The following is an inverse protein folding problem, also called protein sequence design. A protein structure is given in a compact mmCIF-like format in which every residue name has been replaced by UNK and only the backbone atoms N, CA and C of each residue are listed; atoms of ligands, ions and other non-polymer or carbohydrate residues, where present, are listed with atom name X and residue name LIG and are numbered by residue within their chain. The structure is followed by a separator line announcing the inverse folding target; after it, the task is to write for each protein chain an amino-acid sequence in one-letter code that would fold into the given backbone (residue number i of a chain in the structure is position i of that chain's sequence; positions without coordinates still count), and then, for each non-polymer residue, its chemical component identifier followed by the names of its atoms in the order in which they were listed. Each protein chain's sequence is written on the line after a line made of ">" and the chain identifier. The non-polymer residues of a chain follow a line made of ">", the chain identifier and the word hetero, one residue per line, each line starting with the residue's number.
data_IF_856915619346
#
_entry.id   IF_856915619346
#
_cell.length_a   1.000
_cell.length_b   1.000
_cell.length_c   1.000
_cell.angle_alpha   90.00
_cell.angle_beta   90.00
_cell.angle_gamma   90.00
#
_symmetry.space_group_name_H-M   'P 1'
#
loop_
_entity.id
_entity.type
_entity.pdbx_description
1 polymer ?
#
# COMPACT_ATOMS: atom_id res chain seq x y z
N UNK A 1 19.88 15.43 19.16
CA UNK A 1 19.82 13.76 19.16
C UNK A 1 19.69 13.91 20.92
N UNK A 2 18.65 13.03 21.07
CA UNK A 2 18.71 13.03 22.86
C UNK A 2 19.59 11.19 22.66
N UNK A 3 20.56 10.91 23.01
CA UNK A 3 21.33 10.18 23.40
C UNK A 3 20.84 9.41 24.20
N UNK A 4 19.91 8.20 24.42
CA UNK A 4 19.21 7.56 25.96
C UNK A 4 20.11 7.38 26.33
N UNK A 5 19.99 7.40 27.78
CA UNK A 5 20.84 6.92 29.16
C UNK A 5 20.90 5.72 29.12
N UNK A 6 22.29 5.44 29.47
CA UNK A 6 22.53 3.48 29.46
C UNK A 6 22.07 2.29 29.95
N UNK A 7 21.06 3.23 31.35
CA UNK A 7 20.30 2.32 31.55
C UNK A 7 18.71 2.65 30.62
N UNK A 8 18.44 3.43 29.74
CA UNK A 8 17.23 3.31 29.07
C UNK A 8 17.59 2.51 28.27
N UNK A 9 18.61 2.45 27.26
CA UNK A 9 19.08 1.44 26.10
C UNK A 9 19.28 0.03 26.67
N UNK A 10 19.92 -0.50 27.93
CA UNK A 10 19.54 -1.70 28.68
C UNK A 10 17.97 -2.18 28.93
N UNK A 11 17.45 -1.23 29.73
CA UNK A 11 15.62 -1.62 29.88
C UNK A 11 14.91 -1.80 28.40
N UNK A 12 15.16 -0.77 27.31
CA UNK A 12 14.87 -1.31 25.97
C UNK A 12 15.12 -2.72 25.00
N UNK A 13 16.29 -2.68 25.66
CA UNK A 13 17.18 -4.00 24.80
C UNK A 13 16.71 -5.19 25.58
N UNK A 14 16.41 -4.98 26.84
CA UNK A 14 15.89 -6.36 27.80
C UNK A 14 13.97 -6.40 27.27
N UNK A 15 13.25 -5.88 27.14
CA UNK A 15 12.14 -5.70 26.57
C UNK A 15 12.04 -6.10 24.94
N UNK A 16 12.87 -5.43 24.14
CA UNK A 16 12.81 -6.05 22.74
C UNK A 16 13.17 -7.81 22.98
N UNK A 17 14.39 -8.21 23.67
CA UNK A 17 14.50 -9.49 23.85
C UNK A 17 13.31 -10.68 24.37
N UNK A 18 12.72 -10.00 25.59
CA UNK A 18 11.21 -10.34 26.57
C UNK A 18 10.27 -10.65 24.75
N UNK A 19 9.73 -9.32 24.13
CA UNK A 19 8.99 -9.99 23.21
C UNK A 19 9.21 -10.63 22.06
N UNK A 20 10.55 -10.98 21.68
CA UNK A 20 10.67 -12.16 20.82
C UNK A 20 10.66 -13.56 21.35
N UNK A 21 10.95 -13.39 22.69
CA UNK A 21 10.79 -14.86 23.50
C UNK A 21 9.39 -14.96 23.77
N UNK A 22 8.76 -14.23 23.67
CA UNK A 22 7.10 -14.28 23.86
C UNK A 22 6.53 -14.95 22.55
N UNK A 23 6.74 -13.89 21.48
CA UNK A 23 6.24 -14.25 20.30
C UNK A 23 6.91 -15.92 19.89
N UNK A 24 8.20 -16.36 20.01
CA UNK A 24 8.21 -17.29 20.12
C UNK A 24 7.44 -18.89 20.96
N UNK A 25 7.56 -18.07 22.08
CA UNK A 25 6.22 -18.99 23.32
C UNK A 25 5.07 -18.83 22.93
N UNK A 26 4.26 -17.83 21.87
CA UNK A 26 2.73 -17.72 21.92
C UNK A 26 2.66 -16.68 20.82
N UNK A 27 3.01 -17.39 19.87
CA UNK A 27 2.85 -17.36 18.59
C UNK A 27 1.39 -16.49 18.21
N UNK A 28 -0.02 -17.56 18.97
CA UNK A 28 -1.12 -16.73 18.13
C UNK A 28 -1.89 -15.71 19.43
N UNK A 29 -0.87 -15.30 20.15
CA UNK A 29 -1.14 -14.30 20.88
C UNK A 29 -0.92 -12.99 21.30
N UNK A 30 0.38 -12.96 20.62
CA UNK A 30 1.37 -11.89 20.49
C UNK A 30 1.38 -10.90 19.14
N UNK A 31 0.69 -9.60 19.22
CA UNK A 31 0.97 -9.34 17.76
C UNK A 31 2.23 -9.18 16.79
N UNK A 32 2.54 -9.76 15.79
CA UNK A 32 3.41 -10.19 14.98
C UNK A 32 4.59 -9.67 14.40
N UNK A 33 3.89 -8.23 14.54
CA UNK A 33 4.48 -7.09 14.55
C UNK A 33 5.10 -6.56 15.02
N UNK A 34 6.81 -6.60 15.49
CA UNK A 34 7.16 -5.65 16.73
C UNK A 34 7.42 -4.57 16.54
N UNK A 35 7.62 -3.74 17.78
CA UNK A 35 7.45 -2.58 18.07
C UNK A 35 8.77 -1.78 17.46
N UNK A 36 8.59 -1.02 16.22
CA UNK A 36 9.34 -0.06 15.22
C UNK A 36 11.03 0.23 15.76
N UNK A 37 11.02 0.54 17.01
CA UNK A 37 12.59 0.59 17.37
C UNK A 37 13.23 -0.32 17.53
N UNK A 38 13.15 -1.46 17.79
CA UNK A 38 13.29 -2.87 17.68
C UNK A 38 14.47 -2.71 16.70
N UNK A 39 14.67 -1.70 15.41
CA UNK A 39 15.52 -1.92 14.74
C UNK A 39 16.80 -1.54 15.13
N UNK A 40 16.83 -0.54 15.99
CA UNK A 40 18.01 -0.35 16.49
C UNK A 40 18.98 -0.92 17.35
N UNK A 41 18.38 -2.27 17.55
CA UNK A 41 18.69 -3.30 18.47
C UNK A 41 19.06 -4.92 16.79
N UNK A 42 19.89 -4.46 16.19
CA UNK A 42 20.34 -4.90 15.25
C UNK A 42 19.67 -6.75 15.44
N UNK A 43 20.87 -7.10 16.16
CA UNK A 43 20.58 -8.47 16.27
C UNK A 43 19.40 -9.20 16.97
N UNK A 44 18.25 -8.55 17.48
CA UNK A 44 17.36 -8.62 18.02
C UNK A 44 16.15 -8.26 17.00
N UNK A 45 16.73 -7.31 16.23
CA UNK A 45 15.64 -7.06 15.33
C UNK A 45 15.86 -8.53 13.81
N UNK A 46 17.22 -8.97 13.76
CA UNK A 46 17.48 -10.42 12.66
C UNK A 46 16.67 -10.84 13.43
N UNK A 47 16.81 -11.44 14.27
CA UNK A 47 15.83 -12.54 14.80
C UNK A 47 14.29 -12.23 14.57
N UNK A 48 13.86 -11.02 15.10
CA UNK A 48 12.31 -10.97 15.39
C UNK A 48 11.49 -11.05 13.93
N UNK A 49 12.08 -10.23 12.80
CA UNK A 49 11.80 -9.82 11.65
C UNK A 49 12.50 -9.87 10.40
N UNK A 50 13.84 -9.85 10.61
CA UNK A 50 14.79 -9.30 9.78
C UNK A 50 14.43 -8.44 8.64
N UNK A 51 15.56 -8.01 7.97
CA UNK A 51 15.64 -6.83 6.54
C UNK A 51 15.05 -7.16 5.38
N UNK A 52 14.65 -8.24 5.29
CA UNK A 52 14.05 -9.00 3.96
C UNK A 52 12.61 -7.86 3.52
N UNK A 53 11.63 -7.85 4.76
CA UNK A 53 10.51 -6.99 4.40
C UNK A 53 10.11 -5.97 5.88
N UNK A 54 9.37 -5.13 4.98
CA UNK A 54 9.51 -3.83 5.35
C UNK A 54 8.81 -3.84 6.79
N UNK A 55 8.92 -3.46 7.96
CA UNK A 55 7.99 -2.95 9.24
C UNK A 55 7.10 -2.27 9.06
N UNK A 56 5.53 -2.33 8.98
CA UNK A 56 4.81 -1.07 9.10
C UNK A 56 4.67 -0.09 9.56
N UNK A 57 5.25 1.22 9.13
CA UNK A 57 5.14 2.25 9.86
C UNK A 57 4.00 2.48 10.73
N UNK A 58 3.95 2.49 12.32
CA UNK A 58 3.29 1.73 13.41
C UNK A 58 3.36 3.30 14.51
N UNK A 59 3.20 3.28 15.29
CA UNK A 59 2.71 4.50 16.28
C UNK A 59 4.34 5.03 16.81
N UNK A 60 5.13 5.27 15.89
CA UNK A 60 6.47 5.88 16.05
C UNK A 60 6.32 7.09 15.50
N UNK A 61 7.42 8.21 15.99
CA UNK A 61 7.29 9.03 15.22
C UNK A 61 8.01 9.50 13.15
N UNK A 62 7.47 10.15 13.06
CA UNK A 62 8.06 10.13 11.05
C UNK A 62 9.59 9.62 11.28
N UNK A 63 10.10 10.86 12.01
CA UNK A 63 11.52 10.60 11.79
C UNK A 63 12.48 9.71 12.09
N UNK A 64 11.61 8.84 13.26
CA UNK A 64 12.57 7.20 13.92
C UNK A 64 12.22 6.30 12.47
N UNK A 65 11.17 6.75 11.96
CA UNK A 65 10.42 5.52 10.73
C UNK A 65 11.64 5.97 9.41
N UNK A 66 12.04 7.61 8.89
CA UNK A 66 12.74 7.71 7.90
C UNK A 66 14.49 7.05 8.27
N UNK A 67 14.78 7.02 9.64
CA UNK A 67 16.07 6.61 9.82
C UNK A 67 15.73 4.75 9.71
N UNK A 68 14.90 3.90 10.20
CA UNK A 68 14.82 2.82 9.62
C UNK A 68 14.95 2.66 8.31
N UNK A 69 13.87 3.42 7.75
CA UNK A 69 14.05 2.82 6.25
C UNK A 69 15.49 3.14 5.73
N UNK A 70 16.23 4.42 6.27
CA UNK A 70 17.58 4.73 5.55
C UNK A 70 18.40 3.44 6.00
N UNK A 71 18.51 2.86 6.78
CA UNK A 71 19.03 1.73 7.36
C UNK A 71 18.38 0.39 6.48
N UNK A 72 16.94 -0.26 6.43
CA UNK A 72 16.90 -1.07 5.53
C UNK A 72 17.14 -1.02 4.03
N UNK A 73 17.36 0.58 3.72
CA UNK A 73 18.25 0.84 2.06
C UNK A 73 19.01 0.48 1.74
N UNK A 74 20.08 0.91 2.78
CA UNK A 74 21.59 0.28 3.12
C UNK A 74 21.38 -1.66 2.97
N UNK A 75 20.75 -2.37 3.20
CA UNK A 75 20.67 -3.61 3.31
C UNK A 75 20.35 -4.32 2.39
N UNK A 76 19.24 -3.55 1.36
CA UNK A 76 18.48 -3.99 0.52
C UNK A 76 18.86 -3.12 -1.23
N UNK A 77 19.80 -2.88 -0.96
CA UNK A 77 20.03 -1.61 -2.20
C UNK A 77 20.21 -2.68 -3.48
N UNK A 78 20.66 -3.39 -3.22
CA UNK A 78 21.01 -4.83 -4.43
C UNK A 78 19.59 -5.41 -5.20
N UNK A 79 18.74 -5.42 -4.60
CA UNK A 79 17.25 -6.44 -4.32
C UNK A 79 16.61 -5.39 -5.53
N UNK A 80 16.70 -3.80 -5.70
CA UNK A 80 15.80 -2.89 -6.66
C UNK A 80 16.85 -3.42 -7.73
N UNK A 81 18.20 -2.83 -6.94
CA UNK A 81 19.34 -2.67 -8.75
C UNK A 81 19.39 -3.76 -9.25
N UNK A 82 19.02 -4.52 -8.99
CA UNK A 82 19.67 -5.96 -9.34
C UNK A 82 17.52 -6.32 -10.69
N UNK A 83 16.96 -5.41 -10.00
CA UNK A 83 15.30 -5.76 -10.82
C UNK A 83 15.43 -4.43 -12.18
N UNK A 84 16.25 -3.46 -11.46
CA UNK A 84 15.61 -2.58 -12.64
C UNK A 84 17.07 -3.24 -13.77
N UNK A 85 17.88 -3.90 -13.53
CA UNK A 85 18.64 -4.58 -14.85
C UNK A 85 17.93 -5.57 -16.00
N UNK A 86 16.54 -5.77 -15.49
CA UNK A 86 15.44 -6.15 -16.94
C UNK A 86 15.97 -7.64 -17.02
N UNK A 87 16.50 -7.92 -16.39
CA UNK A 87 17.32 -9.35 -17.01
C UNK A 87 16.18 -10.55 -16.73
N UNK A 88 15.41 -10.56 -15.56
CA UNK A 88 14.03 -11.08 -15.27
C UNK A 88 12.94 -10.50 -14.97
N UNK A 89 11.91 -11.64 -15.11
CA UNK A 89 10.55 -10.61 -14.65
C UNK A 89 10.52 -10.76 -13.19
N UNK A 90 9.05 -9.87 -12.54
CA UNK A 90 9.16 -9.41 -11.11
C UNK A 90 8.87 -10.62 -10.33
N UNK A 91 8.23 -11.65 -10.96
CA UNK A 91 7.92 -12.85 -10.32
C UNK A 91 9.37 -13.65 -10.15
N UNK A 92 10.11 -13.62 -10.85
CA UNK A 92 11.58 -14.24 -10.66
C UNK A 92 12.95 -13.04 -10.32
N UNK A 93 12.38 -11.91 -9.83
CA UNK A 93 13.15 -11.29 -8.93
C UNK A 93 13.51 -12.16 -7.45
N UNK A 94 14.77 -12.09 -7.16
CA UNK A 94 14.60 -12.09 -5.37
C UNK A 94 14.29 -11.28 -4.46
N UNK A 95 13.20 -11.85 -3.95
CA UNK A 95 12.93 -10.94 -2.39
C UNK A 95 14.00 -10.55 -1.48
N UNK A 96 15.23 -11.37 -1.72
CA UNK A 96 16.53 -10.84 -1.32
C UNK A 96 17.66 -11.16 -1.94
N UNK A 97 18.25 -10.53 -2.78
CA UNK A 97 20.04 -10.59 -3.64
C UNK A 97 20.56 -11.67 -2.84
N UNK A 98 21.17 -12.20 -3.21
CA UNK A 98 22.16 -13.36 -2.44
C UNK A 98 23.17 -13.58 -3.54
N UNK A 99 24.32 -12.84 -3.61
CA UNK A 99 25.66 -12.90 -4.11
C UNK A 99 25.96 -14.36 -4.11
N UNK A 100 26.20 -14.58 -5.18
CA UNK A 100 26.44 -16.16 -5.58
C UNK A 100 27.98 -15.82 -5.50
N UNK A 101 28.37 -16.86 -4.44
CA UNK A 101 30.31 -16.76 -4.12
C UNK A 101 30.92 -16.62 -5.15
N UNK A 102 32.19 -15.72 -4.92
CA UNK A 102 33.43 -15.51 -5.67
C UNK A 102 33.15 -14.36 -6.62
N UNK A 103 34.09 -13.11 -6.66
CA UNK A 103 34.63 -12.07 -7.10
C UNK A 103 33.58 -11.14 -8.41
N UNK A 104 32.38 -11.83 -8.41
CA UNK A 104 31.71 -10.90 -9.63
C UNK A 104 31.31 -9.96 -8.78
N UNK A 105 32.19 -8.92 -9.00
CA UNK A 105 31.74 -7.19 -8.70
C UNK A 105 30.13 -6.83 -9.30
N UNK A 106 29.34 -6.83 -9.03
CA UNK A 106 28.19 -6.86 -9.84
C UNK A 106 28.50 -5.21 -10.45
N UNK A 107 28.64 -5.48 -11.71
CA UNK A 107 28.78 -4.47 -12.45
C UNK A 107 27.83 -3.74 -12.31
N UNK A 108 27.46 -2.65 -11.68
CA UNK A 108 25.87 -1.81 -11.86
C UNK A 108 25.84 -1.24 -13.27
N UNK A 109 26.18 -2.03 -14.65
CA UNK A 109 25.52 -1.82 -15.42
C UNK A 109 23.88 -2.09 -15.60
N UNK A 110 23.09 -1.86 -14.45
CA UNK A 110 21.60 -1.92 -14.10
C UNK A 110 20.80 -0.68 -15.46
N UNK A 111 20.82 -0.95 -16.33
CA UNK A 111 20.27 0.15 -17.20
C UNK A 111 18.77 0.50 -16.39
N UNK A 112 19.67 2.08 -16.35
CA UNK A 112 18.11 2.68 -15.79
C UNK A 112 16.77 2.77 -17.38
N UNK A 113 17.47 2.58 -18.65
CA UNK A 113 16.60 2.36 -19.53
C UNK A 113 16.10 1.35 -19.46
N UNK A 114 16.02 -0.28 -19.02
CA UNK A 114 15.55 -1.15 -18.79
C UNK A 114 14.50 -1.32 -17.82
N UNK A 115 14.99 -0.92 -16.69
CA UNK A 115 13.65 -0.68 -15.80
C UNK A 115 12.52 0.20 -16.50
N UNK A 116 12.89 1.16 -17.33
CA UNK A 116 11.90 2.12 -17.89
C UNK A 116 11.26 1.58 -19.03
N UNK A 117 11.92 0.68 -19.87
CA UNK A 117 11.15 -0.14 -20.56
C UNK A 117 10.69 -1.36 -20.29
N UNK A 118 10.93 -1.82 -18.98
CA UNK A 118 10.19 -2.55 -18.48
C UNK A 118 8.85 -1.67 -17.94
N UNK A 119 8.65 -0.86 -17.12
CA UNK A 119 7.66 -0.08 -16.80
C UNK A 119 6.87 -0.12 -17.74
N UNK A 120 7.18 0.65 -18.89
CA UNK A 120 6.41 0.88 -20.20
C UNK A 120 5.29 0.01 -20.30
N UNK A 121 6.07 -1.36 -20.35
CA UNK A 121 5.39 -2.75 -21.06
C UNK A 121 4.33 -3.10 -19.75
N UNK A 122 4.82 -2.94 -18.36
CA UNK A 122 4.03 -2.85 -17.10
C UNK A 122 2.54 -2.18 -17.24
N UNK A 123 2.90 -1.00 -17.40
CA UNK A 123 1.54 0.19 -17.52
C UNK A 123 0.92 -0.27 -18.95
N UNK A 124 1.52 -0.51 -20.01
CA UNK A 124 0.56 -0.86 -20.78
C UNK A 124 0.13 -1.92 -20.99
N UNK A 125 0.38 -2.92 -20.71
CA UNK A 125 -0.46 -4.33 -19.89
C UNK A 125 -2.21 -3.96 -18.68
N UNK A 126 -1.09 -3.12 -17.89
CA UNK A 126 -2.12 -2.27 -17.30
C UNK A 126 -3.15 -1.94 -18.00
N UNK A 127 -3.41 -0.42 -18.48
CA UNK A 127 -4.21 -0.04 -19.23
C UNK A 127 -4.98 -1.03 -20.46
N UNK A 128 -4.78 -2.25 -20.61
CA UNK A 128 -5.35 -3.11 -21.57
C UNK A 128 -6.32 -3.51 -20.55
N UNK A 129 -5.88 -3.98 -19.36
CA UNK A 129 -6.89 -4.75 -18.21
C UNK A 129 -7.50 -3.44 -17.82
N UNK A 130 -7.50 -2.39 -17.63
CA UNK A 130 -8.30 -1.23 -17.45
C UNK A 130 -9.65 -0.52 -18.35
N UNK A 131 -9.78 -1.35 -19.33
CA UNK A 131 -10.24 -1.11 -20.85
C UNK A 131 -11.28 -1.14 -20.49
N UNK A 132 -12.36 0.05 -20.61
CA UNK A 132 -13.48 0.87 -20.51
C UNK A 132 -13.78 1.00 -19.36
N UNK A 133 -12.79 1.25 -18.41
CA UNK A 133 -13.35 1.50 -17.18
C UNK A 133 -13.57 3.11 -17.11
N UNK A 134 -14.55 3.53 -15.77
CA UNK A 134 -14.78 5.40 -15.85
C UNK A 134 -13.87 6.16 -15.33
N UNK A 135 -12.62 5.68 -14.31
CA UNK A 135 -12.19 6.39 -13.52
C UNK A 135 -11.25 7.32 -14.75
N UNK A 136 -11.28 8.36 -14.87
CA UNK A 136 -10.30 9.28 -15.73
C UNK A 136 -9.17 9.44 -15.28
N UNK A 137 -8.72 9.48 -13.81
CA UNK A 137 -7.47 9.83 -13.51
C UNK A 137 -6.72 9.45 -13.81
N UNK A 138 -6.82 7.54 -13.89
CA UNK A 138 -6.24 6.35 -13.74
C UNK A 138 -5.43 6.51 -15.38
N UNK A 139 -5.88 6.88 -16.46
CA UNK A 139 -5.48 7.36 -17.58
C UNK A 139 -4.69 8.06 -17.87
N UNK A 140 -4.90 9.14 -17.32
CA UNK A 140 -3.96 10.60 -17.19
C UNK A 140 -2.37 10.15 -16.40
N UNK A 141 -2.84 9.11 -15.24
CA UNK A 141 -1.46 8.82 -14.17
C UNK A 141 -0.53 8.08 -15.14
N UNK A 142 -1.01 7.15 -15.78
CA UNK A 142 -0.86 6.22 -16.63
C UNK A 142 -0.10 6.74 -17.78
N UNK A 143 -0.38 7.69 -18.42
CA UNK A 143 0.24 9.01 -19.33
C UNK A 143 1.33 9.30 -19.57
N UNK A 144 1.08 9.96 -17.77
CA UNK A 144 2.67 10.91 -18.11
C UNK A 144 3.31 10.07 -16.73
N UNK A 145 3.48 8.51 -16.78
CA UNK A 145 4.30 7.62 -16.31
C UNK A 145 5.25 6.53 -17.17
N UNK A 146 3.88 7.02 -18.79
CA UNK A 146 4.61 6.25 -20.03
C UNK A 146 5.15 7.26 -20.52
N UNK A 147 4.97 8.83 -20.58
CA UNK A 147 5.66 10.38 -21.05
C UNK A 147 7.44 9.92 -19.74
N UNK A 148 7.21 9.79 -18.96
CA UNK A 148 8.28 9.84 -18.17
C UNK A 148 9.45 8.46 -18.66
N UNK A 149 8.51 7.38 -18.83
CA UNK A 149 9.57 6.37 -18.84
C UNK A 149 10.27 6.26 -20.61
N UNK A 150 9.78 6.91 -21.28
CA UNK A 150 9.59 7.48 -22.97
C UNK A 150 11.24 7.90 -22.88
N UNK A 151 11.01 9.43 -22.02
CA UNK A 151 12.19 10.21 -21.82
C UNK A 151 13.35 9.78 -21.28
N UNK A 152 13.36 8.83 -20.09
CA UNK A 152 14.40 7.81 -19.82
C UNK A 152 15.19 7.10 -20.64
N UNK A 153 14.37 6.43 -21.47
CA UNK A 153 14.88 5.85 -22.45
C UNK A 153 15.28 6.20 -23.69
N UNK A 154 15.08 7.73 -23.96
CA UNK A 154 15.75 8.70 -25.08
C UNK A 154 16.62 9.48 -24.57
N UNK A 155 16.42 10.06 -23.53
CA UNK A 155 17.89 10.75 -23.09
C UNK A 155 18.95 9.97 -22.65
N UNK A 156 18.96 8.62 -22.93
CA UNK A 156 19.72 7.71 -21.66
C UNK A 156 20.57 7.98 -20.57
N UNK A 157 19.41 8.69 -19.36
CA UNK A 157 19.97 9.48 -18.54
C UNK A 157 21.22 8.32 -17.31
N UNK A 158 22.11 9.08 -16.79
CA UNK A 158 23.10 8.61 -16.05
C UNK A 158 21.62 7.88 -15.08
N UNK A 159 22.26 6.63 -14.38
CA UNK A 159 21.88 6.01 -13.43
C UNK A 159 21.65 6.51 -12.23
N UNK A 160 19.79 6.74 -12.17
CA UNK A 160 19.31 7.12 -10.58
C UNK A 160 18.72 5.85 -9.99
N UNK A 161 19.33 5.56 -8.43
CA UNK A 161 18.37 4.90 -7.73
C UNK A 161 17.34 5.63 -7.14
N UNK A 162 16.75 7.14 -7.00
CA UNK A 162 15.50 7.11 -6.90
C UNK A 162 14.70 6.73 -8.62
N UNK A 163 14.92 7.10 -9.10
CA UNK A 163 14.40 6.72 -10.89
C UNK A 163 14.22 5.06 -10.99
N UNK A 164 15.57 4.62 -10.98
CA UNK A 164 15.53 2.95 -10.82
C UNK A 164 14.22 2.16 -9.50
N UNK A 165 13.82 2.29 -8.42
CA UNK A 165 13.40 2.51 -7.71
C UNK A 165 11.91 2.80 -7.73
N UNK A 166 11.76 3.90 -8.20
CA UNK A 166 10.14 4.60 -8.84
C UNK A 166 9.52 3.50 -9.79
N UNK A 167 10.43 3.55 -10.86
CA UNK A 167 9.87 2.29 -11.82
C UNK A 167 9.46 1.16 -11.70
N UNK A 168 10.26 0.27 -10.53
CA UNK A 168 10.41 -1.25 -10.33
C UNK A 168 8.92 -0.83 -9.39
N UNK A 169 8.38 -0.03 -8.41
CA UNK A 169 7.56 0.10 -7.45
C UNK A 169 6.32 0.43 -8.45
N UNK A 170 6.34 1.30 -9.87
CA UNK A 170 5.58 1.71 -10.30
C UNK A 170 4.65 0.06 -11.37
N UNK A 171 5.87 -0.59 -12.08
CA UNK A 171 6.10 -1.79 -12.19
C UNK A 171 5.09 -2.38 -11.85
N UNK A 172 5.49 -2.77 -10.49
CA UNK A 172 4.92 -3.87 -9.59
C UNK A 172 3.87 -3.65 -9.04
N UNK A 173 3.26 -2.34 -8.76
CA UNK A 173 1.77 -2.13 -8.48
C UNK A 173 1.04 -2.34 -9.98
N UNK A 174 1.47 -1.98 -11.23
CA UNK A 174 0.89 -2.35 -12.09
C UNK A 174 0.52 -3.29 -12.46
N UNK A 175 1.31 -4.26 -12.20
CA UNK A 175 1.13 -5.75 -12.40
C UNK A 175 0.32 -6.22 -11.41
N UNK A 176 0.31 -6.12 -9.93
CA UNK A 176 -0.54 -6.42 -9.23
C UNK A 176 -2.20 -5.81 -9.74
N UNK A 177 -2.26 -4.34 -9.83
CA UNK A 177 -3.49 -3.65 -10.72
C UNK A 177 -4.53 -4.42 -11.87
N UNK A 178 -3.30 -4.76 -12.34
CA UNK A 178 -3.55 -5.61 -13.36
C UNK A 178 -4.37 -7.46 -13.10
N UNK A 179 -3.32 -7.96 -12.11
CA UNK A 179 -3.75 -8.91 -11.70
C UNK A 179 -5.42 -9.02 -11.12
N UNK A 180 -5.42 -7.64 -10.63
CA UNK A 180 -7.13 -7.51 -9.16
C UNK A 180 -7.87 -7.68 -10.92
N UNK A 181 -7.81 -6.82 -11.55
CA UNK A 181 -8.64 -6.45 -12.40
C UNK A 181 -8.68 -7.98 -13.71
N UNK A 182 -8.13 -8.32 -14.23
CA UNK A 182 -7.90 -9.80 -14.60
C UNK A 182 -9.44 -10.90 -13.76
N UNK A 183 -8.82 -11.03 -12.59
CA UNK A 183 -9.90 -11.83 -11.56
C UNK A 183 -10.66 -11.17 -11.02
N UNK A 184 -11.54 -10.15 -11.84
CA UNK A 184 -13.04 -9.42 -11.90
C UNK A 184 -12.51 -8.49 -10.42
N UNK A 185 -11.63 -7.61 -10.09
CA UNK A 185 -12.22 -6.66 -9.26
C UNK A 185 -12.85 -5.84 -10.12
N UNK A 186 -13.42 -4.82 -9.26
CA UNK A 186 -13.68 -3.71 -9.88
C UNK A 186 -13.01 -2.31 -9.37
N UNK A 187 -13.01 -1.60 -10.59
CA UNK A 187 -12.16 -0.42 -10.88
C UNK A 187 -12.60 0.89 -9.73
N UNK A 188 -13.37 0.27 -8.57
CA UNK A 188 -13.57 1.25 -7.70
C UNK A 188 -12.83 0.72 -5.89
N UNK A 189 -12.81 -0.93 -6.48
CA UNK A 189 -12.19 -1.38 -5.20
C UNK A 189 -10.84 -0.80 -4.65
N UNK A 190 -10.66 -0.96 -3.76
CA UNK A 190 -9.84 -0.36 -2.58
C UNK A 190 -8.60 -0.63 -2.82
N UNK A 191 -8.06 -1.83 -3.52
CA UNK A 191 -7.10 -2.62 -3.49
C UNK A 191 -6.14 -1.50 -4.91
N UNK A 192 -7.83 -1.69 -5.88
CA UNK A 192 -7.30 -0.76 -7.63
C UNK A 192 -6.89 0.53 -7.10
N UNK A 193 -7.37 1.16 -6.12
CA UNK A 193 -7.23 2.83 -5.25
C UNK A 193 -5.97 2.84 -5.14
N UNK A 194 -5.41 2.10 -4.37
CA UNK A 194 -4.16 1.63 -3.33
C UNK A 194 -2.89 1.56 -4.59
N UNK A 195 -2.85 1.01 -5.52
CA UNK A 195 -1.98 0.60 -6.34
C UNK A 195 -1.94 1.87 -7.30
N UNK A 196 -2.87 2.54 -7.36
CA UNK A 196 -3.12 4.34 -8.24
C UNK A 196 -2.61 4.96 -7.12
N UNK A 197 -2.70 5.01 -5.68
CA UNK A 197 -2.00 6.01 -4.94
C UNK A 197 -0.66 5.92 -4.97
N UNK A 198 0.18 4.95 -4.27
CA UNK A 198 1.32 4.42 -4.70
C UNK A 198 2.45 4.42 -5.84
N UNK A 199 1.53 4.15 -7.33
CA UNK A 199 2.02 4.35 -8.25
C UNK A 199 2.53 5.72 -8.03
N UNK A 200 1.16 7.02 -8.32
CA UNK A 200 1.27 8.12 -8.02
C UNK A 200 2.38 8.71 -7.60
N UNK A 201 2.35 8.37 -6.16
CA UNK A 201 3.34 8.87 -5.33
C UNK A 201 4.65 8.46 -5.61
N UNK A 202 5.14 7.00 -5.87
CA UNK A 202 6.57 6.35 -6.78
C UNK A 202 6.52 7.60 -7.81
N UNK A 203 5.96 8.29 -8.68
CA UNK A 203 6.04 8.81 -9.88
C UNK A 203 6.64 10.03 -9.72
N UNK A 204 6.16 10.84 -8.74
CA UNK A 204 6.46 11.97 -7.76
C UNK A 204 7.79 12.38 -7.10
N UNK A 205 7.97 11.08 -6.62
CA UNK A 205 9.23 10.50 -5.72
C UNK A 205 10.49 10.46 -6.92
N UNK A 206 10.33 10.19 -7.83
CA UNK A 206 10.99 9.65 -8.99
C UNK A 206 12.67 10.49 -9.12
N UNK A 207 12.32 11.96 -8.36
CA UNK A 207 13.61 13.08 -8.57
C UNK A 207 13.50 13.71 -7.27
N UNK A 208 13.39 12.77 -6.17
CA UNK A 208 13.90 13.23 -4.89
C UNK A 208 15.59 13.00 -4.89
N UNK A 209 16.27 14.06 -4.22
CA UNK A 209 17.32 14.00 -3.94
C UNK A 209 17.57 14.59 -2.20
N UNK A 210 18.44 14.50 -2.10
CA UNK A 210 18.82 15.00 -0.58
C UNK A 210 18.93 13.93 0.47
N UNK A 211 18.64 13.69 1.75
CA UNK A 211 18.66 13.70 2.61
C UNK A 211 16.88 12.15 3.07
N UNK A 212 16.42 12.35 2.24
CA UNK A 212 15.16 11.96 1.98
C UNK A 212 15.14 10.81 0.97
N UNK A 213 16.17 10.70 0.17
CA UNK A 213 16.18 10.08 -0.97
C UNK A 213 15.76 8.77 -0.78
N UNK A 214 17.17 8.04 0.55
CA UNK A 214 17.09 7.16 1.01
C UNK A 214 16.16 6.15 1.21
N UNK A 215 15.61 6.93 2.20
CA UNK A 215 14.26 6.52 3.08
C UNK A 215 13.07 6.33 1.84
N UNK A 216 13.02 7.21 0.62
CA UNK A 216 12.16 7.23 -0.10
C UNK A 216 12.30 5.66 -1.12
N UNK A 217 13.56 5.81 -1.45
CA UNK A 217 13.86 4.80 -1.78
C UNK A 217 13.82 2.78 -1.38
N UNK A 218 14.16 3.01 -0.24
CA UNK A 218 13.19 1.72 0.66
C UNK A 218 11.74 1.96 0.81
N UNK A 219 11.14 3.08 0.84
CA UNK A 219 9.69 2.83 1.04
C UNK A 219 9.34 2.38 -0.43
N UNK A 220 9.42 2.95 -1.62
CA UNK A 220 9.26 2.29 -2.59
C UNK A 220 9.61 0.87 -3.22
N UNK A 221 10.75 0.44 -2.83
CA UNK A 221 11.09 -0.83 -2.80
C UNK A 221 10.60 -2.00 -2.08
N UNK A 222 10.27 -1.64 -0.93
CA UNK A 222 8.92 -2.40 -0.15
C UNK A 222 8.14 -2.59 -0.45
N UNK A 223 7.59 -1.80 -0.94
CA UNK A 223 6.12 -1.43 -1.18
C UNK A 223 5.75 -2.37 -2.50
N UNK A 224 7.09 -2.30 -3.31
CA UNK A 224 7.27 -3.05 -4.86
C UNK A 224 7.58 -4.68 -4.29
N UNK A 225 7.88 -5.12 -3.10
CA UNK A 225 7.86 -6.49 -2.61
C UNK A 225 6.78 -6.76 -2.18
N UNK A 226 5.85 -5.97 -1.54
CA UNK A 226 4.66 -6.16 -1.26
C UNK A 226 3.77 -7.08 -2.35
N UNK A 227 3.84 -6.03 -3.59
CA UNK A 227 2.70 -6.11 -4.30
C UNK A 227 3.30 -7.52 -5.12
N UNK A 228 4.88 -7.59 -5.54
CA UNK A 228 5.17 -8.91 -5.80
C UNK A 228 4.43 -10.25 -5.32
N UNK A 229 4.78 -10.11 -3.47
CA UNK A 229 3.84 -11.25 -2.83
C UNK A 229 2.37 -11.52 -3.27
N UNK A 230 1.72 -10.31 -3.10
CA UNK A 230 0.56 -10.17 -3.19
C UNK A 230 -0.10 -11.12 -4.46
N UNK A 231 0.51 -10.85 -5.71
CA UNK A 231 1.04 -11.67 -7.00
C UNK A 231 0.92 -13.05 -7.13
N UNK A 232 2.09 -13.22 -6.42
CA UNK A 232 2.54 -14.66 -6.19
C UNK A 232 1.53 -15.41 -5.49
N UNK A 233 1.02 -14.77 -4.43
CA UNK A 233 -0.15 -15.70 -4.15
C UNK A 233 -1.37 -15.95 -4.71
N UNK A 234 -1.93 -14.64 -5.14
CA UNK A 234 -3.25 -14.98 -6.28
C UNK A 234 -2.57 -15.94 -7.46
N UNK A 235 -1.68 -15.82 -7.98
CA UNK A 235 -1.09 -16.71 -8.95
C UNK A 235 -0.82 -18.25 -8.92
N UNK A 236 -0.86 -18.60 -7.24
CA UNK A 236 -0.60 -19.59 -6.64
C UNK A 236 -1.82 -20.50 -6.38
N UNK A 237 -2.60 -19.78 -5.42
CA UNK A 237 -4.10 -20.24 -5.19
C UNK A 237 -5.22 -20.03 -6.15
N UNK A 238 -4.93 -19.23 -7.51
CA UNK A 238 -6.28 -18.84 -7.94
C UNK A 238 -7.00 -18.15 -7.58
N UNK A 239 -7.28 -17.60 -6.19
CA UNK A 239 -8.18 -16.60 -5.96
C UNK A 239 -8.22 -15.29 -6.07
N UNK A 240 -9.08 -14.82 -6.24
CA UNK A 240 -8.96 -13.21 -6.10
C UNK A 240 -9.23 -12.84 -4.43
N UNK A 241 -7.59 -11.87 -4.03
CA UNK A 241 -7.39 -10.75 -3.16
C UNK A 241 -8.31 -9.78 -2.51
N UNK A 242 -9.56 -10.16 -1.76
CA UNK A 242 -10.15 -9.06 -1.22
C UNK A 242 -9.59 -8.43 -0.23
N UNK A 243 -9.67 -7.26 -0.25
CA UNK A 243 -8.66 -6.15 1.08
C UNK A 243 -10.28 -6.29 2.21
N UNK A 244 -9.03 -6.15 3.11
CA UNK A 244 -9.26 -6.65 4.75
C UNK A 244 -11.11 -7.46 4.66
N UNK A 245 -10.63 -8.02 3.88
CA UNK A 245 -12.41 -9.17 4.13
C UNK A 245 -12.25 -9.77 4.94
N UNK A 246 -13.03 -9.89 5.65
CA UNK A 246 -13.78 -10.98 7.07
C UNK A 246 -13.40 -12.37 6.80
N UNK A 247 -13.44 -12.84 5.07
CA UNK A 247 -13.17 -13.89 4.52
C UNK A 247 -11.37 -14.01 4.82
N UNK A 248 -11.18 -14.16 5.95
CA UNK A 248 -9.65 -14.49 6.23
C UNK A 248 -8.31 -14.91 4.75
N UNK A 249 -8.08 -13.22 4.66
CA UNK A 249 -6.76 -13.56 3.96
C UNK A 249 -5.82 -14.28 4.22
N UNK A 250 -4.81 -15.14 4.01
CA UNK A 250 -3.37 -16.16 5.02
C UNK A 250 -3.27 -14.28 5.32
N UNK A 251 -2.50 -14.29 6.77
CA UNK A 251 -1.79 -13.44 7.26
C UNK A 251 -0.91 -12.67 6.32
N UNK A 252 0.14 -13.38 5.53
CA UNK A 252 0.37 -12.92 4.68
C UNK A 252 0.19 -11.49 3.58
N UNK A 253 -1.58 -11.89 3.47
CA UNK A 253 -1.61 -10.73 2.60
C UNK A 253 -1.92 -9.36 3.68
N UNK A 254 -2.60 -9.87 4.70
CA UNK A 254 -3.00 -8.60 5.28
C UNK A 254 -1.99 -7.92 5.70
N UNK A 255 -0.73 -8.66 6.14
CA UNK A 255 0.37 -7.80 5.89
C UNK A 255 1.20 -7.05 4.91
N UNK A 256 0.65 -7.52 3.91
CA UNK A 256 0.95 -6.24 2.60
C UNK A 256 0.48 -5.49 2.32
N UNK A 257 -1.01 -5.25 2.58
CA UNK A 257 -1.82 -4.34 2.61
C UNK A 257 -1.33 -3.46 3.98
N UNK A 258 -0.97 -3.95 4.85
CA UNK A 258 -0.68 -2.95 6.53
C UNK A 258 0.65 -2.19 5.92
N UNK A 259 1.47 -2.85 5.29
CA UNK A 259 2.91 -2.42 5.24
C UNK A 259 2.33 -1.48 3.74
N UNK A 260 1.75 -1.99 2.42
CA UNK A 260 1.68 -0.76 1.80
C UNK A 260 0.93 0.73 2.15
N UNK A 261 -0.03 0.49 2.89
CA UNK A 261 -0.81 1.47 3.56
C UNK A 261 -0.09 2.68 3.97
N UNK A 262 0.67 1.81 5.45
CA UNK A 262 1.37 2.95 6.28
C UNK A 262 2.80 3.57 5.49
N UNK A 263 3.23 2.75 4.40
CA UNK A 263 4.57 3.19 3.69
C UNK A 263 4.19 4.30 2.26
N UNK A 264 2.68 4.42 2.12
CA UNK A 264 2.25 5.30 1.32
C UNK A 264 2.06 6.42 2.03
N UNK A 265 1.44 6.20 3.51
CA UNK A 265 1.38 7.67 4.61
C UNK A 265 2.53 8.29 4.64
N UNK A 266 3.95 7.65 4.52
CA UNK A 266 5.15 7.90 4.83
C UNK A 266 5.67 8.51 3.27
N UNK A 267 5.53 8.17 2.79
CA UNK A 267 5.91 8.53 0.88
C UNK A 267 4.88 9.80 0.73
N UNK A 268 4.20 10.15 0.97
CA UNK A 268 3.11 10.89 1.01
C UNK A 268 3.35 12.51 1.84
N UNK A 269 4.03 12.00 2.88
CA UNK A 269 4.43 13.02 3.88
C UNK A 269 6.08 13.37 3.51
N UNK A 270 6.90 12.44 2.80
CA UNK A 270 8.19 13.10 2.59
C UNK A 270 7.88 13.68 0.89
N UNK A 271 7.17 13.12 0.59
CA UNK A 271 6.34 14.09 -1.05
C UNK A 271 5.87 15.71 -0.75
N UNK A 272 4.91 15.86 0.74
CA UNK A 272 4.66 16.74 1.23
C UNK A 272 5.40 18.05 1.83
N UNK A 273 6.96 17.53 2.08
CA UNK A 273 7.94 18.69 3.19
C UNK A 273 8.39 18.36 1.87
N UNK A 274 9.21 17.57 0.60
CA UNK A 274 10.05 18.05 -0.54
C UNK A 274 9.19 19.03 -0.99
N UNK A 275 8.28 19.27 -1.39
CA UNK A 275 6.93 20.19 -2.19
C UNK A 275 7.38 21.55 -1.56
N UNK A 276 7.16 21.08 -0.07
CA UNK A 276 7.33 22.55 0.48
C UNK A 276 9.06 23.45 0.11
N UNK A 277 9.47 22.44 0.39
CA UNK A 277 11.64 23.17 -0.04
C UNK A 277 11.63 23.09 -1.04
N UNK A 278 11.05 22.67 -2.11
CA UNK A 278 11.34 23.04 -3.81
C UNK A 278 9.67 23.18 -4.26
N UNK A 279 9.97 24.27 -4.72
CA UNK A 279 8.49 25.04 -5.52
C UNK A 279 8.43 24.67 -6.47
N UNK A 280 7.89 23.15 -6.98
CA UNK A 280 7.78 22.62 -8.15
C UNK A 280 7.39 21.29 -7.73
N UNK A 281 6.27 20.91 -8.84
CA UNK A 281 5.51 19.64 -8.72
C UNK A 281 4.08 19.54 -7.86
N UNK A 282 2.92 20.16 -8.74
CA UNK A 282 1.24 19.91 -8.12
C UNK A 282 0.83 18.27 -7.62
N UNK A 283 0.85 18.10 -6.68
CA UNK A 283 0.76 16.90 -5.84
C UNK A 283 -1.33 17.32 -6.40
N UNK A 284 -1.48 16.04 -7.39
CA UNK A 284 -2.91 16.00 -7.71
C UNK A 284 -4.28 15.42 -6.54
N UNK A 285 -5.36 16.20 -6.14
CA UNK A 285 -5.52 16.50 -5.46
C UNK A 285 -6.47 14.64 -5.72
N UNK A 286 -6.30 13.64 -5.19
CA UNK A 286 -6.61 12.25 -5.28
C UNK A 286 -7.76 12.24 -3.93
N UNK A 287 -7.14 13.07 -2.77
CA UNK A 287 -7.86 12.58 -1.49
C UNK A 287 -8.99 14.16 -1.29
N UNK A 288 -9.33 15.02 -2.20
CA UNK A 288 -10.34 16.01 -1.46
C UNK A 288 -11.31 16.06 -1.60
N UNK A 289 -11.82 14.92 -2.90
CA UNK A 289 -13.08 14.60 -3.41
C UNK A 289 -14.25 14.04 -2.56
N UNK A 290 -14.21 13.08 -1.46
CA UNK A 290 -15.44 12.43 -0.55
C UNK A 290 -15.22 13.24 0.52
N UNK A 291 -14.41 14.27 1.43
CA UNK A 291 -15.14 15.12 2.43
C UNK A 291 -16.60 16.03 1.62
N UNK A 292 -16.47 16.51 0.93
CA UNK A 292 -17.60 17.44 0.61
C UNK A 292 -18.56 16.76 0.45
N UNK A 293 -18.72 15.28 -0.06
CA UNK A 293 -20.10 14.74 -0.28
C UNK A 293 -20.80 14.16 1.24
N UNK A 294 -20.15 14.47 2.17
CA UNK A 294 -20.94 14.11 3.73
C UNK A 294 -21.04 15.05 4.56
N UNK A 295 -20.97 16.13 3.63
CA UNK A 295 -21.74 17.49 4.54
C UNK A 295 -22.37 18.60 3.89
N UNK A 296 -23.48 18.03 2.78
CA UNK A 296 -24.12 18.11 1.84
C UNK A 296 -25.55 17.38 1.80
N UNK A 297 -25.82 17.21 2.70
CA UNK A 297 -27.37 16.32 3.05
C UNK A 297 -28.14 17.38 4.17
N UNK A 298 -27.25 17.71 4.76
CA UNK A 298 -28.26 18.50 6.25
C UNK A 298 -27.76 20.01 6.17
N UNK A 299 -28.84 21.19 5.09
CA UNK A 299 -29.03 22.36 5.63
C UNK A 299 -29.80 22.88 4.36
N UNK A 300 -30.96 23.26 4.56
CA UNK A 300 -31.85 24.32 3.98
C UNK A 300 -32.96 23.24 3.54
N UNK A 301 -34.38 23.63 3.76
CA UNK A 301 -34.98 25.06 4.10
C UNK A 301 -36.06 24.84 5.20
N UNK A 302 -35.85 26.19 6.13
CA UNK A 302 -36.77 26.77 7.10
C UNK A 302 -37.66 27.37 5.92
N UNK A 303 -39.05 27.91 5.93
CA UNK A 303 -39.72 28.20 7.48
C UNK A 303 -41.42 28.27 7.05
N UNK A 304 -42.36 29.00 7.80
CA UNK A 304 -43.93 29.43 7.59
C UNK A 304 -44.24 28.18 7.71
N UNK A 305 -45.53 28.16 9.24
CA UNK A 305 -46.43 29.20 9.77
C UNK A 305 -46.81 28.59 11.16
N UNK A 306 -46.68 29.45 12.60
CA UNK A 306 -47.45 29.54 13.48
C UNK A 306 -48.74 29.21 13.68
N UNK A 307 -48.97 27.93 14.59
CA UNK A 307 -49.99 28.25 15.20
C UNK A 307 -49.77 27.38 16.57
N UNK A 308 -50.06 28.17 18.30
CA UNK A 308 -50.31 27.31 19.15
C UNK A 308 -50.85 26.83 20.06
N UNK A 309 -50.72 25.95 21.06
CA UNK A 309 -51.53 25.62 21.99
C UNK A 309 -52.74 25.41 22.29
N UNK A 310 -53.70 24.64 22.32
CA UNK A 310 -54.77 24.33 23.05
C UNK A 310 -55.47 22.90 23.35
N UNK A 311 -55.46 22.41 25.04
CA UNK A 311 -56.10 21.32 25.32
C UNK A 311 -57.87 20.59 24.91
N UNK A 312 -57.90 19.40 24.82
CA UNK A 312 -58.85 19.03 25.77
C UNK A 312 -59.70 17.80 24.46
N UNK A 313 -59.30 16.58 24.69
CA UNK A 313 -60.09 15.44 24.15
C UNK A 313 -62.17 15.77 23.55
N UNK A 314 -62.30 14.93 23.25
CA UNK A 314 -63.06 13.95 23.93
C UNK A 314 -63.25 12.19 23.33
N UNK A 315 -63.76 11.23 23.97
CA UNK A 315 -63.98 9.93 24.28
C UNK A 315 -64.95 9.59 22.65
N UNK A 316 -64.86 8.44 21.56
CA UNK A 316 -66.02 8.14 22.64
C UNK A 316 -65.66 6.43 21.13
N UNK A 317 -66.36 5.27 21.61
CA UNK A 317 -66.44 4.29 21.23
C UNK A 317 -67.07 3.75 19.35
N UNK A 318 -65.92 2.55 19.39
CA UNK A 318 -66.17 1.31 19.23
C UNK A 318 -65.06 0.63 18.17
N UNK A 319 -64.61 -0.66 19.06
CA UNK A 319 -64.10 -1.95 18.87
C UNK A 319 -65.55 -2.75 18.72
N UNK A 320 -65.55 -3.82 17.46
CA UNK A 320 -64.75 -4.99 18.03
C UNK A 320 -64.60 -6.04 17.35
N UNK A 321 -63.77 -7.27 17.06
CA UNK A 321 -63.11 -8.31 16.98
C UNK A 321 -62.41 -8.57 15.09
N UNK A 322 -61.55 -9.39 15.19
CA UNK A 322 -60.74 -10.38 16.36
C UNK A 322 -59.67 -11.21 15.09
N UNK A 323 -59.27 -11.78 15.76
CA UNK A 323 -57.89 -13.01 15.22
C UNK A 323 -56.69 -12.42 14.01
N UNK A 324 -55.79 -12.82 14.51
CA UNK A 324 -54.74 -13.53 15.14
C UNK A 324 -53.67 -14.58 14.57
N UNK A 325 -52.44 -14.67 14.91
CA UNK A 325 -51.29 -15.31 14.93
C UNK A 325 -50.88 -16.15 13.34
N UNK A 326 -49.65 -16.30 12.42
CA UNK A 326 -48.72 -16.15 13.76
C UNK A 326 -47.19 -16.74 12.42
N UNK A 327 -46.10 -15.90 12.46
CA UNK A 327 -44.50 -16.77 11.86
C UNK A 327 -44.43 -17.78 11.05
N UNK A 328 -43.26 -16.94 10.37
CA UNK A 328 -42.20 -17.30 9.96
C UNK A 328 -41.96 -18.23 8.35
N UNK A 329 -40.79 -18.45 8.43
CA UNK A 329 -40.05 -19.25 7.26
C UNK A 329 -40.53 -20.34 5.93
N UNK A 330 -39.35 -19.74 4.82
CA UNK A 330 -38.31 -21.10 4.39
C UNK A 330 -38.01 -20.33 3.16
N UNK A 331 -36.50 -20.81 3.39
CA UNK A 331 -35.71 -21.17 2.43
C UNK A 331 -36.19 -21.53 1.41
N UNK A 332 -36.09 -22.03 0.14
CA UNK A 332 -35.48 -22.75 -1.17
C UNK A 332 -35.02 -21.79 -2.45
N UNK A 333 -33.60 -22.38 -2.29
CA UNK A 333 -33.16 -23.58 -3.48
C UNK A 333 -34.10 -23.39 -4.31
N UNK A 334 -33.52 -23.18 -5.75
CA UNK A 334 -33.56 -23.59 -7.22
C UNK A 334 -32.36 -23.74 -7.66
N UNK A 335 -32.21 -25.30 -7.55
CA UNK A 335 -30.98 -25.98 -8.70
C UNK A 335 -31.80 -25.95 -9.91
N UNK A 336 -30.55 -25.80 -10.96
CA UNK A 336 -30.63 -26.72 -11.96
C UNK A 336 -29.90 -26.40 -13.36
N UNK A 337 -28.63 -26.96 -13.34
CA UNK A 337 -28.78 -28.65 -14.11
C UNK A 337 -28.82 -28.02 -15.67
N UNK A 338 -28.13 -28.10 -16.74
CA UNK A 338 -27.26 -29.05 -17.33
C UNK A 338 -26.88 -28.78 -18.49
N UNK A 339 -25.18 -28.96 -18.92
CA UNK A 339 -24.69 -30.68 -19.34
C UNK A 339 -23.08 -30.31 -19.36
#
# INVERSE_FOLDING_TARGET
>A
MDIASPKEHDDESEYFASWVVRKQLYPETVNWIPPVRIFRYTAIFEEAWGWDRLLPHTSVPIPTYLEYLTEYHKRNRMDYVAAAAGNSKPEDWPLKYRAVNNDTQFDPDASLVDAAQFCLKMEERFMLAWNNKRVRNVKHLSQLIQERARAIISTSEEFSETAAASLVCISNEAVLASELLHRWAKSTDEEIRLCNLIRHCALNLMHITGPESAASIAAMVGVAKEARLMCQWMGQTKKLYAYRSYNHPPHEMYLCDMIREAVLKVMSHVLNNYSRGNNTYMVMDFQKKNRKRKTKVETSDDELSQASLDEQAPLDERSPKANAVTLNEKYHRRSFLLL
#
